data_IF_099008725818
#
_entry.id   IF_099008725818
#
_cell.length_a   1.000
_cell.length_b   1.000
_cell.length_c   1.000
_cell.angle_alpha   90.00
_cell.angle_beta   90.00
_cell.angle_gamma   90.00
#
_symmetry.space_group_name_H-M   'P 1'
#
loop_
_entity.id
_entity.type
_entity.pdbx_description
1 polymer ?
#
# COMPACT_ATOMS: atom_id res chain seq x y z
N UNK A 1 62.14 37.39 28.89
CA UNK A 1 60.69 37.69 28.23
C UNK A 1 60.44 36.18 27.58
N UNK A 2 59.42 35.56 28.10
CA UNK A 2 59.43 34.58 28.03
C UNK A 2 57.92 34.47 27.14
N UNK A 3 58.32 34.33 25.34
CA UNK A 3 57.20 34.43 24.55
C UNK A 3 56.21 32.81 24.46
N UNK A 4 54.95 33.59 25.49
CA UNK A 4 53.67 32.17 25.08
C UNK A 4 53.72 32.04 23.57
N UNK A 5 53.86 30.39 23.05
CA UNK A 5 53.61 30.24 21.52
C UNK A 5 51.81 29.24 22.15
N UNK A 6 50.55 30.70 21.87
CA UNK A 6 49.97 29.91 21.88
C UNK A 6 49.04 29.12 20.46
N UNK A 7 49.35 27.71 21.21
CA UNK A 7 49.11 26.94 19.60
C UNK A 7 47.68 26.33 19.89
N UNK A 8 47.07 27.30 18.44
CA UNK A 8 45.57 27.08 18.06
C UNK A 8 45.66 25.93 17.62
N UNK A 9 45.01 24.69 18.56
CA UNK A 9 44.63 23.23 17.81
C UNK A 9 43.07 23.52 17.22
N UNK A 10 43.26 23.53 15.71
CA UNK A 10 42.05 23.75 15.31
C UNK A 10 41.61 22.41 15.04
N UNK A 11 40.64 21.75 15.81
CA UNK A 11 39.83 20.90 15.72
C UNK A 11 38.65 20.78 14.88
N UNK A 12 38.85 19.90 13.72
CA UNK A 12 37.77 20.00 12.72
C UNK A 12 36.64 19.23 13.30
N UNK A 13 35.60 20.30 13.47
CA UNK A 13 34.27 19.58 13.73
C UNK A 13 33.72 18.29 12.28
N UNK A 14 33.96 17.55 12.60
CA UNK A 14 33.84 16.04 11.67
C UNK A 14 32.29 16.14 12.07
N UNK A 15 31.22 17.38 11.11
CA UNK A 15 29.69 16.81 11.43
C UNK A 15 29.78 15.82 10.85
N UNK A 16 29.52 14.98 11.34
CA UNK A 16 28.94 13.57 11.31
C UNK A 16 27.21 13.39 10.87
N UNK A 17 27.00 13.82 9.92
CA UNK A 17 25.83 14.28 8.97
C UNK A 17 25.72 12.59 9.37
N UNK A 18 24.85 11.86 10.09
CA UNK A 18 23.77 11.26 10.72
C UNK A 18 22.94 11.05 9.44
N UNK A 19 23.23 11.26 7.98
CA UNK A 19 21.87 10.73 7.06
C UNK A 19 21.26 9.17 7.93
N UNK A 20 20.10 10.16 8.67
CA UNK A 20 19.01 8.91 9.27
C UNK A 20 18.59 8.45 8.01
N UNK A 21 18.99 6.96 7.73
CA UNK A 21 18.67 5.52 6.71
C UNK A 21 17.40 6.21 7.32
N UNK A 22 16.22 6.45 6.64
CA UNK A 22 15.18 5.61 7.14
C UNK A 22 15.02 4.62 6.89
N UNK A 23 14.69 3.59 7.91
CA UNK A 23 14.65 2.42 7.48
C UNK A 23 13.33 2.29 6.53
N UNK A 24 13.60 1.80 5.43
CA UNK A 24 12.15 2.07 4.09
C UNK A 24 12.00 0.26 4.83
N UNK A 25 10.85 1.03 6.05
CA UNK A 25 9.96 -0.31 6.23
C UNK A 25 9.25 -0.51 5.01
N UNK A 26 9.65 -1.65 4.22
CA UNK A 26 9.21 -2.50 3.43
C UNK A 26 7.53 -2.83 3.46
N UNK A 27 7.04 -2.75 2.81
CA UNK A 27 5.14 -2.41 2.92
C UNK A 27 5.23 -3.89 1.77
N UNK A 28 4.11 -4.45 2.98
CA UNK A 28 2.96 -5.51 2.10
C UNK A 28 2.34 -4.71 1.53
N UNK A 29 2.36 -5.02 0.06
CA UNK A 29 1.65 -4.43 -1.31
C UNK A 29 0.58 -6.03 -1.23
N UNK A 30 -0.71 -5.22 -1.16
CA UNK A 30 -2.00 -6.60 -1.63
C UNK A 30 -2.64 -5.93 -2.84
N UNK A 31 -2.53 -6.04 -3.84
CA UNK A 31 -3.92 -6.09 -5.03
C UNK A 31 -4.22 -6.82 -5.43
N UNK A 32 -5.72 -6.40 -6.06
CA UNK A 32 -6.67 -7.32 -6.65
C UNK A 32 -6.94 -6.46 -7.57
N UNK A 33 -7.06 -7.51 -8.60
CA UNK A 33 -7.38 -7.20 -9.91
C UNK A 33 -8.59 -7.61 -10.20
N UNK A 34 -9.68 -6.88 -11.30
CA UNK A 34 -11.34 -7.59 -10.84
C UNK A 34 -11.62 -6.99 -12.28
N UNK A 35 -12.49 -8.15 -12.33
CA UNK A 35 -13.38 -8.00 -13.83
C UNK A 35 -15.04 -7.86 -13.42
N UNK A 36 -15.66 -6.76 -13.46
CA UNK A 36 -16.87 -6.50 -13.07
C UNK A 36 -17.92 -7.19 -14.43
N UNK A 37 -19.08 -7.59 -13.57
CA UNK A 37 -20.00 -7.89 -14.31
C UNK A 37 -20.95 -6.58 -15.54
N UNK A 38 -21.58 -7.10 -15.95
CA UNK A 38 -22.28 -6.08 -17.07
C UNK A 38 -23.60 -5.71 -16.30
N UNK A 39 -23.63 -4.27 -16.04
CA UNK A 39 -24.64 -3.54 -15.92
C UNK A 39 -24.62 -3.36 -14.72
N UNK A 40 -23.22 -3.61 -13.53
CA UNK A 40 -23.32 -3.12 -12.23
C UNK A 40 -23.02 -1.70 -12.14
N UNK A 41 -22.40 -0.73 -11.05
CA UNK A 41 -22.27 0.72 -11.17
C UNK A 41 -20.91 -0.05 -10.16
N UNK A 42 -19.64 0.52 -11.01
CA UNK A 42 -18.09 0.26 -11.03
C UNK A 42 -18.53 1.29 -9.56
N UNK A 43 -18.84 2.61 -10.19
CA UNK A 43 -18.50 3.89 -8.79
C UNK A 43 -19.43 3.37 -7.53
N UNK A 44 -20.38 2.82 -7.30
CA UNK A 44 -20.99 2.46 -6.18
C UNK A 44 -19.66 1.51 -5.71
N UNK A 45 -19.11 0.48 -6.29
CA UNK A 45 -18.26 -0.75 -5.48
C UNK A 45 -17.27 -0.36 -4.90
N UNK A 46 -16.47 1.17 -6.15
CA UNK A 46 -15.26 2.18 -5.63
C UNK A 46 -15.61 2.66 -4.15
N UNK A 47 -16.53 3.39 -4.02
CA UNK A 47 -16.84 4.05 -2.97
C UNK A 47 -17.14 3.19 -1.76
N UNK A 48 -18.06 2.06 -2.18
CA UNK A 48 -18.07 0.91 -0.92
C UNK A 48 -16.77 0.48 -0.53
N UNK A 49 -15.97 -0.13 -1.76
CA UNK A 49 -14.53 -0.59 -0.74
C UNK A 49 -14.09 0.54 -0.16
N UNK A 50 -13.65 1.54 -0.52
CA UNK A 50 -13.27 3.08 0.18
C UNK A 50 -13.57 2.96 1.09
N UNK A 51 -14.99 3.01 1.31
CA UNK A 51 -15.58 2.85 2.89
C UNK A 51 -15.70 2.08 3.69
N UNK A 52 -15.64 0.72 3.22
CA UNK A 52 -15.35 -0.11 4.54
C UNK A 52 -14.02 -0.97 3.99
N UNK A 53 -13.70 -1.25 3.39
CA UNK A 53 -11.75 -1.39 3.56
C UNK A 53 -11.14 -0.94 3.91
N UNK A 54 -11.02 0.15 2.99
CA UNK A 54 -10.09 1.37 2.93
C UNK A 54 -9.73 1.99 4.80
N UNK A 55 -11.07 1.90 5.54
CA UNK A 55 -11.22 2.48 6.81
C UNK A 55 -10.97 1.49 7.79
N UNK A 56 -10.41 0.10 7.16
CA UNK A 56 -10.43 -0.78 8.03
C UNK A 56 -8.57 -0.32 9.06
N UNK A 57 -8.49 -0.83 10.18
CA UNK A 57 -7.37 0.27 10.95
C UNK A 57 -5.78 -0.08 10.60
N UNK A 58 -5.44 -1.22 10.33
CA UNK A 58 -4.60 -1.75 9.52
C UNK A 58 -4.53 -1.75 8.04
N UNK A 59 -4.96 -1.37 7.49
CA UNK A 59 -5.12 -1.07 5.54
C UNK A 59 -4.68 0.62 5.88
N UNK A 60 -3.48 0.60 4.91
CA UNK A 60 -2.69 1.77 4.67
C UNK A 60 -2.76 2.14 2.89
N UNK A 61 -2.97 3.50 2.60
CA UNK A 61 -2.87 3.68 1.67
C UNK A 61 -3.99 3.01 0.22
N UNK A 62 -5.15 2.75 0.67
CA UNK A 62 -6.45 2.22 0.20
C UNK A 62 -6.29 3.06 -1.32
N UNK A 63 -6.36 2.26 -2.37
CA UNK A 63 -6.30 2.87 -3.57
C UNK A 63 -7.32 2.30 -4.59
N UNK A 64 -8.27 2.77 -5.89
CA UNK A 64 -9.24 1.84 -6.24
C UNK A 64 -8.36 2.72 -7.93
N UNK A 65 -8.25 1.80 -9.37
CA UNK A 65 -7.73 2.18 -10.21
C UNK A 65 -8.07 1.44 -11.22
N UNK A 66 -7.97 2.22 -12.79
CA UNK A 66 -8.29 2.02 -13.89
C UNK A 66 -7.45 1.49 -14.85
N UNK A 67 -6.90 0.14 -15.17
CA UNK A 67 -5.78 0.24 -15.98
C UNK A 67 -5.81 0.97 -17.23
N UNK A 68 -4.77 1.64 -17.45
CA UNK A 68 -4.55 3.05 -18.34
C UNK A 68 -2.85 1.82 -19.26
N UNK A 69 -2.75 0.57 -19.24
CA UNK A 69 -1.69 0.24 -20.41
C UNK A 69 -2.30 0.62 -21.63
N UNK A 70 -1.63 0.61 -22.45
CA UNK A 70 -1.95 0.91 -24.02
C UNK A 70 -1.75 -1.07 -24.68
N UNK A 71 -0.63 -1.55 -24.14
CA UNK A 71 -0.35 -2.59 -24.50
C UNK A 71 -1.63 -3.91 -24.76
N UNK A 72 -2.56 -3.58 -24.30
CA UNK A 72 -3.93 -4.70 -24.87
C UNK A 72 -4.03 -6.20 -23.72
N UNK A 73 -2.84 -6.25 -23.39
CA UNK A 73 -2.54 -7.67 -22.45
C UNK A 73 -3.17 -7.46 -20.86
N UNK A 74 -4.62 -6.69 -21.01
CA UNK A 74 -5.18 -6.56 -19.53
C UNK A 74 -5.79 -7.97 -18.89
N UNK A 75 -6.39 -8.90 -20.16
CA UNK A 75 -7.28 -9.88 -20.10
C UNK A 75 -8.24 -9.37 -19.78
N UNK A 76 -9.28 -8.08 -19.69
CA UNK A 76 -10.33 -7.92 -19.45
C UNK A 76 -10.58 -7.11 -17.65
N UNK A 77 -9.19 -7.29 -17.10
CA UNK A 77 -8.50 -7.32 -15.69
C UNK A 77 -8.75 -5.34 -15.81
N UNK A 78 -9.54 -4.65 -16.01
CA UNK A 78 -9.52 -2.95 -16.17
C UNK A 78 -9.67 -2.47 -14.63
N UNK A 79 -9.69 -3.01 -14.14
CA UNK A 79 -9.52 -2.17 -12.66
C UNK A 79 -9.05 -3.26 -11.51
N UNK A 80 -8.52 -2.07 -10.44
CA UNK A 80 -7.50 -3.09 -8.74
C UNK A 80 -7.94 -2.27 -8.20
N UNK A 81 -7.73 -2.89 -6.82
CA UNK A 81 -7.52 -2.02 -5.95
C UNK A 81 -6.32 -2.52 -4.96
N UNK A 82 -5.85 -2.02 -4.39
CA UNK A 82 -4.69 -1.95 -3.47
C UNK A 82 -4.42 -1.74 -2.31
N UNK A 83 -3.78 -2.07 -1.37
CA UNK A 83 -3.91 -2.15 0.09
C UNK A 83 -2.32 -2.02 0.42
N UNK A 84 -2.09 -1.08 1.45
CA UNK A 84 -0.60 -1.79 1.68
C UNK A 84 -0.79 -1.97 3.63
N UNK A 85 0.16 -3.10 3.97
CA UNK A 85 -0.08 -3.29 5.39
C UNK A 85 1.57 -3.22 5.94
N UNK A 86 2.08 -3.48 6.90
CA UNK A 86 3.51 -2.88 7.68
C UNK A 86 3.81 -4.85 7.64
N UNK A 87 2.69 -5.52 7.92
CA UNK A 87 3.41 -6.75 8.20
C UNK A 87 2.16 -7.90 7.63
N UNK A 88 2.33 -9.17 7.72
CA UNK A 88 1.99 -9.97 7.24
C UNK A 88 0.68 -10.48 7.97
N UNK A 89 1.06 -10.40 9.55
CA UNK A 89 0.07 -10.30 10.53
C UNK A 89 -1.17 -9.40 10.84
N UNK A 90 -1.05 -8.08 10.47
CA UNK A 90 -1.94 -7.25 9.94
C UNK A 90 -2.87 -7.84 8.64
N UNK A 91 -2.58 -8.11 7.54
CA UNK A 91 -3.38 -8.67 6.50
C UNK A 91 -3.88 -9.96 6.86
N UNK A 92 -3.24 -11.35 7.65
CA UNK A 92 -3.44 -12.40 7.59
C UNK A 92 -4.56 -12.68 9.25
N UNK A 93 -4.17 -11.94 10.45
CA UNK A 93 -5.17 -11.85 11.21
C UNK A 93 -6.00 -10.79 11.83
N UNK A 94 -5.84 -9.60 10.98
CA UNK A 94 -6.59 -8.63 11.23
C UNK A 94 -7.35 -8.30 9.85
N UNK A 95 -6.66 -7.99 9.12
CA UNK A 95 -7.78 -7.79 7.68
C UNK A 95 -8.74 -8.73 7.03
N UNK A 96 -7.56 -9.85 6.45
CA UNK A 96 -9.06 -10.99 5.99
C UNK A 96 -9.86 -10.98 6.79
N UNK A 97 -9.97 -11.57 8.58
CA UNK A 97 -11.17 -11.74 9.36
C UNK A 97 -11.81 -10.80 9.90
N UNK A 98 -11.52 -9.71 9.24
CA UNK A 98 -11.97 -8.26 9.91
C UNK A 98 -13.97 -8.29 9.61
N UNK A 99 -14.71 -7.86 10.18
CA UNK A 99 -16.07 -7.82 9.87
C UNK A 99 -16.15 -7.23 8.75
N UNK A 100 -15.84 -5.66 8.26
CA UNK A 100 -16.01 -4.90 7.22
C UNK A 100 -15.62 -5.57 5.86
N UNK A 101 -14.57 -6.62 5.89
CA UNK A 101 -13.98 -7.20 5.10
C UNK A 101 -14.90 -8.42 4.70
N UNK A 102 -15.52 -9.18 5.71
CA UNK A 102 -16.46 -10.05 4.89
C UNK A 102 -17.79 -9.73 4.63
N UNK A 103 -18.34 -8.40 5.67
CA UNK A 103 -19.63 -7.80 5.36
C UNK A 103 -19.27 -7.22 3.89
N UNK A 104 -17.81 -6.61 3.27
CA UNK A 104 -18.21 -6.13 2.43
C UNK A 104 -18.05 -7.78 0.85
N UNK A 105 -17.26 -8.46 1.36
CA UNK A 105 -17.13 -9.69 0.17
C UNK A 105 -18.99 -10.20 0.28
N UNK A 106 -19.47 -10.15 1.17
CA UNK A 106 -20.79 -10.95 0.87
C UNK A 106 -22.09 -10.01 0.35
N UNK A 107 -21.57 -8.67 0.53
CA UNK A 107 -22.16 -7.72 -0.03
C UNK A 107 -22.35 -7.73 -1.54
N UNK A 108 -21.19 -7.53 -1.75
CA UNK A 108 -20.70 -6.66 -3.39
C UNK A 108 -19.85 -7.67 -3.69
N UNK A 109 -19.08 -8.52 -3.64
CA UNK A 109 -18.16 -9.47 -4.38
C UNK A 109 -19.17 -10.88 -5.47
N UNK A 110 -20.13 -11.22 -4.45
CA UNK A 110 -20.92 -12.33 -6.07
C UNK A 110 -21.63 -11.45 -6.56
N UNK A 111 -22.44 -9.88 -6.39
CA UNK A 111 -22.98 -9.41 -7.47
C UNK A 111 -22.10 -8.54 -8.44
N UNK A 112 -20.49 -7.98 -7.79
CA UNK A 112 -20.01 -7.32 -8.74
C UNK A 112 -19.01 -7.72 -10.00
N UNK A 113 -18.64 -8.60 -9.31
CA UNK A 113 -17.23 -9.21 -10.00
C UNK A 113 -17.98 -11.09 -10.60
N UNK A 114 -16.77 -10.75 -11.62
CA UNK A 114 -17.04 -11.62 -13.01
C UNK A 114 -15.86 -12.84 -12.31
N UNK A 115 -14.49 -11.79 -11.98
CA UNK A 115 -13.47 -12.97 -12.02
C UNK A 115 -12.16 -12.01 -11.22
N UNK A 116 -11.31 -11.89 -10.58
CA UNK A 116 -10.35 -11.52 -9.98
C UNK A 116 -9.24 -12.31 -9.45
N UNK A 117 -8.17 -11.57 -9.32
CA UNK A 117 -6.74 -12.25 -9.02
C UNK A 117 -6.25 -11.45 -7.77
N UNK A 118 -5.81 -12.08 -6.97
CA UNK A 118 -4.69 -11.37 -5.69
C UNK A 118 -3.39 -11.49 -6.11
N UNK A 119 -2.30 -10.85 -6.48
CA UNK A 119 -1.11 -10.81 -6.20
C UNK A 119 -0.30 -9.77 -5.28
N UNK A 120 0.44 -10.36 -3.99
CA UNK A 120 0.90 -9.52 -2.84
C UNK A 120 2.21 -9.50 -3.45
N UNK A 121 3.39 -8.61 -2.61
CA UNK A 121 4.52 -8.65 -2.84
C UNK A 121 4.99 -7.39 -1.41
N UNK A 122 6.39 -8.16 -1.51
CA UNK A 122 7.00 -6.75 -0.54
C UNK A 122 7.23 -5.74 -1.56
N UNK A 123 7.00 -4.56 -1.49
CA UNK A 123 7.96 -3.29 -1.97
C UNK A 123 9.27 -3.19 -1.16
N UNK A 124 9.97 -3.06 -2.61
CA UNK A 124 11.77 -3.09 -2.71
C UNK A 124 12.30 -4.68 -2.53
N UNK A 125 11.60 -5.46 -2.47
CA UNK A 125 12.22 -6.65 -3.01
C UNK A 125 12.51 -6.60 -4.38
#
# INVERSE_FOLDING_TARGET
MKKLLLLFIFIPLISFSQKDKMKNENKLIHLVFVKFKEGVSVDKFKDEAYRMLGNIEVVDNFQFSLNVSPEGYDRGFEHAFSMEFKTEYERDSIYLPHPKHIEFGSKYWKDYIKDWMVYDYWEGD
#
